data_IF_830895009965
#
_entry.id   IF_830895009965
#
_cell.length_a   1.000
_cell.length_b   1.000
_cell.length_c   1.000
_cell.angle_alpha   90.00
_cell.angle_beta   90.00
_cell.angle_gamma   90.00
#
_symmetry.space_group_name_H-M   'P 1'
#
loop_
_entity.id
_entity.type
_entity.pdbx_description
1 polymer ?
#
# COMPACT_ATOMS: atom_id res chain seq x y z
N UNK A 1 6.92 -10.53 38.33
CA UNK A 1 5.78 -10.69 36.88
C UNK A 1 5.94 -10.29 35.96
N UNK A 2 5.49 -11.51 35.35
CA UNK A 2 5.83 -11.13 33.77
C UNK A 2 4.36 -10.34 33.67
N UNK A 3 4.00 -9.61 32.30
CA UNK A 3 3.09 -9.19 31.22
C UNK A 3 2.85 -8.43 30.51
N UNK A 4 2.34 -7.45 30.12
CA UNK A 4 1.88 -7.50 28.15
C UNK A 4 1.18 -6.02 28.39
N UNK A 5 1.67 -5.34 27.18
CA UNK A 5 1.33 -3.72 27.24
C UNK A 5 -0.21 -3.87 27.61
N UNK A 6 -1.27 -5.01 27.37
CA UNK A 6 -2.43 -4.98 27.60
C UNK A 6 -3.02 -5.01 29.01
N UNK A 7 -2.23 -6.19 29.34
CA UNK A 7 -2.27 -6.41 31.07
C UNK A 7 -1.99 -4.86 32.18
N UNK A 8 -1.24 -4.06 31.39
CA UNK A 8 -0.25 -3.32 32.06
C UNK A 8 -1.80 -1.83 32.04
N UNK A 9 -2.15 -1.57 30.57
CA UNK A 9 -3.16 -0.68 30.32
C UNK A 9 -4.43 -1.37 31.33
N UNK A 10 -4.86 -2.43 31.61
CA UNK A 10 -6.08 -2.87 32.12
C UNK A 10 -5.76 -2.68 33.66
N UNK A 11 -4.57 -2.59 34.32
CA UNK A 11 -4.09 -2.70 35.99
C UNK A 11 -3.84 -0.30 36.09
N UNK A 12 -3.59 -0.07 35.01
CA UNK A 12 -3.76 1.29 35.07
C UNK A 12 -5.34 1.74 35.14
N UNK A 13 -5.57 1.28 34.09
CA UNK A 13 -7.34 1.74 34.06
C UNK A 13 -8.23 1.24 35.32
N UNK A 14 -7.57 0.44 36.29
CA UNK A 14 -8.20 -0.02 37.62
C UNK A 14 -7.33 0.68 38.86
N UNK A 15 -6.75 1.83 38.02
CA UNK A 15 -6.46 3.23 39.28
C UNK A 15 -7.57 3.94 39.37
N UNK A 16 -8.20 4.19 40.51
CA UNK A 16 -9.10 5.48 40.42
C UNK A 16 -8.38 6.78 40.21
N UNK A 17 -7.48 6.72 38.78
CA UNK A 17 -6.68 8.19 38.60
C UNK A 17 -7.91 8.69 37.32
N UNK A 18 -7.30 9.86 37.28
CA UNK A 18 -7.55 10.93 36.08
C UNK A 18 -6.67 11.20 35.37
N UNK A 19 -6.47 11.14 34.26
CA UNK A 19 -5.63 11.60 33.14
C UNK A 19 -5.74 13.03 32.57
N UNK A 20 -4.34 13.73 32.68
CA UNK A 20 -4.72 15.12 31.63
C UNK A 20 -4.84 14.79 30.20
N UNK A 21 -5.77 15.72 29.91
CA UNK A 21 -6.28 15.71 28.52
C UNK A 21 -5.29 16.44 27.57
N UNK A 22 -4.54 15.65 26.58
CA UNK A 22 -3.65 15.99 25.66
C UNK A 22 -4.24 16.59 23.72
N UNK A 23 -3.90 17.42 23.60
CA UNK A 23 -4.80 17.33 21.85
C UNK A 23 -3.56 17.94 21.39
N UNK A 24 -2.44 17.22 20.99
CA UNK A 24 -1.00 17.99 20.10
C UNK A 24 -0.07 16.53 19.63
N UNK A 25 0.40 16.96 18.48
CA UNK A 25 1.15 16.01 17.68
C UNK A 25 2.28 16.24 17.76
N UNK A 26 3.53 15.32 18.54
CA UNK A 26 4.47 14.77 19.24
C UNK A 26 5.47 15.23 17.52
N UNK A 27 5.71 15.92 17.41
CA UNK A 27 7.08 16.26 15.95
C UNK A 27 7.72 17.07 16.54
N UNK A 28 9.11 16.72 15.95
CA UNK A 28 10.59 16.38 16.80
C UNK A 28 11.17 17.06 15.16
N UNK A 29 12.40 17.66 15.77
CA UNK A 29 14.06 18.20 15.08
C UNK A 29 14.49 17.02 13.91
N UNK A 30 13.65 15.81 14.12
CA UNK A 30 14.03 14.95 13.13
C UNK A 30 13.31 15.18 11.65
N UNK A 31 13.73 16.08 11.03
CA UNK A 31 13.26 16.38 9.81
C UNK A 31 13.71 15.87 8.90
N UNK A 32 14.80 15.68 8.61
CA UNK A 32 15.33 14.51 7.65
C UNK A 32 14.95 13.64 6.53
N UNK A 33 13.85 12.47 7.42
CA UNK A 33 13.33 11.49 7.16
C UNK A 33 12.50 12.11 6.53
N UNK A 34 11.66 13.42 6.58
CA UNK A 34 10.29 14.04 5.48
C UNK A 34 10.71 14.18 4.10
N UNK A 35 12.14 14.04 3.61
CA UNK A 35 12.34 14.62 2.31
C UNK A 35 13.67 13.56 2.00
N UNK A 36 14.05 12.40 3.36
CA UNK A 36 15.56 11.50 2.51
C UNK A 36 14.69 10.71 1.68
N UNK A 37 15.74 10.07 0.35
CA UNK A 37 14.78 8.92 -0.60
C UNK A 37 13.75 9.38 -0.96
N UNK A 38 12.82 10.64 -1.99
CA UNK A 38 12.15 11.59 -2.40
C UNK A 38 11.44 10.19 -3.66
N UNK A 39 12.77 9.55 -4.26
CA UNK A 39 11.88 8.66 -5.51
C UNK A 39 10.88 7.43 -4.72
N UNK A 40 11.62 7.13 -4.18
CA UNK A 40 11.32 5.51 -2.90
C UNK A 40 9.82 6.15 -2.23
N UNK A 41 9.59 7.43 -1.76
CA UNK A 41 8.88 7.82 -1.32
C UNK A 41 7.35 8.24 -2.43
N UNK A 42 7.77 8.65 -3.70
CA UNK A 42 7.25 8.84 -4.90
C UNK A 42 6.42 7.55 -5.38
N UNK A 43 7.48 6.59 -5.28
CA UNK A 43 6.85 5.16 -5.85
C UNK A 43 5.88 4.57 -4.86
N UNK A 44 6.12 4.53 -3.18
CA UNK A 44 4.59 4.22 -2.98
C UNK A 44 3.61 5.15 -3.09
N UNK A 45 3.57 6.17 -3.47
CA UNK A 45 2.29 7.01 -4.07
C UNK A 45 2.00 6.67 -4.70
N UNK A 46 2.54 6.28 -6.36
CA UNK A 46 2.45 5.93 -6.85
C UNK A 46 1.64 4.41 -7.23
N UNK A 47 2.47 3.59 -6.85
CA UNK A 47 1.99 2.21 -5.93
C UNK A 47 1.01 2.03 -5.60
N UNK A 48 0.45 2.57 -4.12
CA UNK A 48 -0.66 2.89 -3.53
C UNK A 48 -1.53 3.55 -4.54
N UNK A 49 -1.70 4.56 -5.17
CA UNK A 49 -2.80 5.20 -6.30
C UNK A 49 -3.01 3.75 -7.23
N UNK A 50 -2.00 3.21 -7.71
CA UNK A 50 -2.96 1.96 -8.75
C UNK A 50 -3.55 1.05 -7.51
N UNK A 51 -2.95 0.66 -6.85
CA UNK A 51 -3.88 -0.30 -5.35
C UNK A 51 -5.18 -0.02 -5.79
N UNK A 52 -5.33 1.54 -4.83
CA UNK A 52 -6.47 1.96 -4.55
C UNK A 52 -7.54 1.70 -6.18
N UNK A 53 -6.90 2.47 -7.38
CA UNK A 53 -7.69 1.84 -9.29
C UNK A 53 -8.03 0.72 -9.04
N UNK A 54 -7.24 -0.18 -8.74
CA UNK A 54 -7.38 -1.68 -9.03
C UNK A 54 -8.51 -2.24 -7.90
N UNK A 55 -8.81 -1.86 -6.95
CA UNK A 55 -9.60 -2.26 -5.64
C UNK A 55 -10.69 -1.53 -6.09
N UNK A 56 -11.15 -0.64 -6.90
CA UNK A 56 -12.27 0.15 -7.67
C UNK A 56 -13.11 -0.25 -8.76
N UNK A 57 -11.67 -0.76 -9.85
CA UNK A 57 -12.45 -0.89 -10.96
C UNK A 57 -12.61 -2.62 -10.60
N UNK A 58 -11.69 -3.72 -9.76
CA UNK A 58 -12.63 -4.94 -9.38
C UNK A 58 -14.24 -4.72 -9.26
N UNK A 59 -14.37 -3.86 -8.17
CA UNK A 59 -15.22 -4.13 -7.79
C UNK A 59 -16.34 -3.32 -9.32
N UNK A 60 -16.02 -2.81 -9.28
CA UNK A 60 -17.07 -2.36 -10.59
C UNK A 60 -17.13 -3.18 -11.98
N UNK A 61 -16.16 -4.09 -12.64
CA UNK A 61 -15.87 -4.98 -13.18
C UNK A 61 -16.80 -6.32 -12.55
N UNK A 62 -17.05 -6.47 -11.18
CA UNK A 62 -17.64 -7.73 -10.28
C UNK A 62 -16.41 -8.67 -10.58
N UNK A 63 -15.42 -8.49 -10.53
CA UNK A 63 -14.39 -9.47 -11.09
C UNK A 63 -14.16 -10.83 -9.79
N UNK A 64 -14.49 -11.90 -10.40
CA UNK A 64 -14.07 -13.18 -9.43
C UNK A 64 -12.98 -13.18 -8.38
N UNK A 65 -13.02 -12.91 -7.35
CA UNK A 65 -12.65 -12.78 -6.48
C UNK A 65 -11.14 -13.76 -6.27
N UNK A 66 -11.19 -15.01 -6.60
CA UNK A 66 -10.55 -16.37 -7.07
C UNK A 66 -9.32 -15.92 -8.16
N UNK A 67 -9.61 -15.01 -9.00
CA UNK A 67 -8.66 -14.81 -10.01
C UNK A 67 -7.94 -13.58 -9.53
N UNK A 68 -8.18 -12.78 -8.88
CA UNK A 68 -7.59 -11.63 -8.51
C UNK A 68 -6.97 -11.08 -7.10
N UNK A 69 -7.49 -12.52 -6.03
CA UNK A 69 -6.72 -11.78 -4.60
C UNK A 69 -5.61 -11.96 -5.07
N UNK A 70 -5.01 -13.32 -5.27
CA UNK A 70 -3.54 -13.23 -5.00
C UNK A 70 -2.57 -11.90 -5.53
N UNK A 71 -3.13 -11.43 -6.86
CA UNK A 71 -2.73 -9.70 -7.09
C UNK A 71 -2.38 -8.76 -6.48
N UNK A 72 -3.62 -8.85 -6.12
CA UNK A 72 -4.48 -7.71 -4.80
C UNK A 72 -3.95 -8.17 -3.25
N UNK A 73 -3.90 -9.47 -3.34
CA UNK A 73 -2.86 -9.35 -1.39
C UNK A 73 -1.06 -9.22 -1.66
N UNK A 74 -0.24 -9.55 -2.44
CA UNK A 74 0.42 -8.93 -3.33
C UNK A 74 1.25 -7.53 -3.51
N UNK A 75 -0.01 -6.99 -4.01
CA UNK A 75 0.05 -5.49 -3.88
C UNK A 75 -0.32 -4.82 -2.81
N UNK A 76 -1.24 -5.43 -1.89
CA UNK A 76 -1.83 -4.78 -0.30
C UNK A 76 -0.04 -5.06 0.51
N UNK A 77 0.55 -6.05 0.45
CA UNK A 77 1.82 -6.41 1.41
C UNK A 77 2.90 -5.57 1.27
N UNK A 78 3.22 -5.85 -0.25
CA UNK A 78 4.16 -4.50 -0.74
C UNK A 78 4.23 -2.81 -0.18
N UNK A 79 2.81 -2.48 -0.36
CA UNK A 79 2.32 -1.47 0.08
C UNK A 79 2.55 -1.44 1.59
N UNK A 80 2.05 -2.13 2.25
CA UNK A 80 2.10 -2.34 3.84
C UNK A 80 3.63 -2.38 4.55
N UNK A 81 4.48 -3.04 3.63
CA UNK A 81 5.71 -2.95 3.73
C UNK A 81 6.38 -1.59 4.29
N UNK A 82 5.98 -0.60 2.86
CA UNK A 82 6.31 0.39 2.88
C UNK A 82 6.37 1.41 4.11
N UNK A 83 4.79 0.91 4.69
CA UNK A 83 4.76 1.98 6.13
C UNK A 83 5.68 1.41 7.36
N UNK A 84 6.36 0.77 7.14
CA UNK A 84 7.48 0.56 8.47
C UNK A 84 8.09 1.65 8.18
N UNK A 85 8.27 2.19 9.44
CA UNK A 85 9.11 3.20 9.81
C UNK A 85 10.74 3.47 9.56
N UNK A 86 11.52 2.63 9.09
CA UNK A 86 12.53 2.68 7.63
C UNK A 86 12.43 2.15 6.82
N UNK A 87 11.28 2.19 6.07
CA UNK A 87 10.89 2.17 4.77
C UNK A 87 10.71 3.49 3.95
N UNK A 88 9.56 4.15 4.39
CA UNK A 88 8.88 5.37 3.90
C UNK A 88 9.77 6.19 3.91
N UNK A 89 10.11 6.65 5.63
CA UNK A 89 11.01 7.25 5.81
C UNK A 89 12.28 7.52 5.33
N UNK A 90 12.98 6.32 4.88
CA UNK A 90 14.38 6.03 4.27
C UNK A 90 15.03 6.13 5.11
N UNK A 91 15.37 5.75 6.48
CA UNK A 91 16.14 5.31 7.11
C UNK A 91 16.58 3.65 6.87
N UNK A 92 16.75 3.43 5.97
CA UNK A 92 17.21 1.96 6.23
C UNK A 92 18.79 2.12 5.57
N UNK A 93 19.19 0.86 5.04
CA UNK A 93 20.52 1.22 4.64
C UNK A 93 20.28 0.88 2.62
N UNK A 94 21.12 1.23 2.18
CA UNK A 94 20.78 1.24 0.77
C UNK A 94 19.93 -0.12 0.18
N UNK A 95 20.77 -1.87 0.35
CA UNK A 95 20.55 -2.79 0.03
C UNK A 95 19.14 -3.16 0.51
N UNK A 96 19.01 -2.48 1.34
CA UNK A 96 17.26 -2.65 2.06
C UNK A 96 15.89 -1.83 1.62
N UNK A 97 16.90 -0.78 1.00
CA UNK A 97 16.20 0.84 0.23
C UNK A 97 15.73 -0.59 -1.31
N UNK A 98 16.41 -1.09 -1.90
CA UNK A 98 16.97 -1.36 -2.80
C UNK A 98 15.92 -2.36 -3.08
N UNK A 99 15.41 -3.29 -1.51
CA UNK A 99 14.39 -4.13 -1.68
C UNK A 99 12.98 -3.64 -1.49
N UNK A 100 13.02 -2.58 -1.04
CA UNK A 100 11.74 -2.40 -0.83
C UNK A 100 11.49 -1.41 -2.40
N UNK A 101 12.07 -0.77 -3.28
CA UNK A 101 12.12 -0.99 -4.69
C UNK A 101 11.54 -1.61 -5.46
N UNK A 102 11.83 -2.96 -5.17
CA UNK A 102 11.70 -4.16 -6.01
C UNK A 102 10.42 -4.17 -5.24
N UNK A 103 10.20 -4.59 -4.04
CA UNK A 103 9.39 -4.86 -3.67
C UNK A 103 7.65 -4.26 -4.42
N UNK A 104 7.81 -2.69 -4.04
CA UNK A 104 7.01 -1.53 -5.18
C UNK A 104 6.62 -1.91 -6.42
N UNK A 105 7.75 -2.40 -7.20
CA UNK A 105 8.04 -2.57 -8.30
C UNK A 105 6.41 -4.13 -8.93
N UNK A 106 7.10 -4.89 -7.61
CA UNK A 106 6.02 -6.26 -7.89
C UNK A 106 4.61 -5.64 -7.71
N UNK A 107 4.55 -5.13 -6.47
CA UNK A 107 2.74 -4.47 -6.32
C UNK A 107 2.00 -3.93 -7.28
N UNK A 108 3.21 -2.60 -7.73
CA UNK A 108 2.78 -1.94 -9.17
C UNK A 108 2.34 -2.91 -10.33
N UNK A 109 3.28 -3.87 -10.77
CA UNK A 109 2.95 -4.83 -11.48
C UNK A 109 1.50 -5.97 -11.58
N UNK A 110 1.20 -6.38 -10.13
CA UNK A 110 0.26 -7.07 -9.16
C UNK A 110 -1.29 -6.17 -9.37
N UNK A 111 -0.74 -4.80 -9.07
CA UNK A 111 -2.09 -4.26 -8.93
C UNK A 111 -2.53 -3.69 -10.48
N UNK A 112 -1.41 -3.61 -11.87
CA UNK A 112 -1.70 -3.38 -13.14
C UNK A 112 -2.57 -4.62 -13.67
N UNK A 113 -2.46 -6.10 -13.45
CA UNK A 113 -2.82 -6.95 -14.02
C UNK A 113 -4.54 -6.69 -13.47
N UNK A 114 -4.86 -6.23 -12.80
CA UNK A 114 -6.12 -6.42 -11.90
C UNK A 114 -6.75 -5.11 -13.03
N UNK A 115 -6.26 -4.33 -12.75
CA UNK A 115 -6.49 -2.99 -14.12
C UNK A 115 -7.09 -3.61 -14.96
N UNK A 116 -6.23 -4.21 -15.81
CA UNK A 116 -6.10 -4.66 -17.21
C UNK A 116 -7.21 -5.69 -17.07
N UNK A 117 -7.28 -6.56 -16.57
CA UNK A 117 -8.64 -7.70 -16.11
C UNK A 117 -10.04 -7.14 -15.91
N UNK A 118 -9.94 -5.33 -15.17
CA UNK A 118 -11.51 -5.05 -14.97
C UNK A 118 -11.73 -4.34 -16.08
N UNK A 119 -10.51 -3.74 -16.74
CA UNK A 119 -10.65 -3.05 -18.00
C UNK A 119 -11.33 -3.66 -19.14
N UNK A 120 -10.26 -5.12 -19.28
CA UNK A 120 -11.18 -5.91 -20.23
C UNK A 120 -12.92 -6.17 -20.09
N UNK A 121 -13.06 -6.43 -19.26
CA UNK A 121 -14.49 -6.90 -18.73
C UNK A 121 -15.17 -5.69 -18.58
N UNK A 122 -15.04 -4.63 -18.49
CA UNK A 122 -15.91 -3.50 -18.46
C UNK A 122 -16.09 -2.71 -20.00
N UNK A 123 -15.07 -3.24 -21.03
CA UNK A 123 -15.06 -2.65 -22.32
C UNK A 123 -16.00 -3.49 -22.85
N UNK A 124 -15.52 -5.45 -22.59
CA UNK A 124 -16.73 -6.18 -23.51
C UNK A 124 -17.76 -6.16 -23.09
N UNK A 125 -19.04 -5.55 -23.42
CA UNK A 125 -20.55 -5.51 -22.79
C UNK A 125 -20.62 -6.57 -22.51
N UNK A 126 -19.95 -7.78 -23.21
CA UNK A 126 -21.19 -9.07 -23.87
C UNK A 126 -19.69 -9.71 -22.72
N UNK A 127 -20.05 -10.50 -21.84
CA UNK A 127 -19.61 -11.65 -20.60
C UNK A 127 -18.92 -12.96 -21.38
N UNK A 128 -19.23 -13.24 -22.75
CA UNK A 128 -18.64 -14.16 -23.73
C UNK A 128 -17.53 -14.31 -24.67
N UNK A 129 -16.87 -12.79 -24.61
CA UNK A 129 -15.92 -12.46 -25.76
C UNK A 129 -14.65 -12.14 -25.17
N UNK A 130 -13.96 -13.09 -24.16
CA UNK A 130 -12.30 -13.12 -23.66
C UNK A 130 -11.44 -12.26 -25.09
N UNK A 131 -12.10 -10.85 -25.49
CA UNK A 131 -11.08 -9.65 -25.94
C UNK A 131 -9.69 -10.05 -25.14
N UNK A 132 -9.11 -10.46 -25.40
CA UNK A 132 -7.37 -10.27 -25.29
C UNK A 132 -7.10 -9.07 -25.46
N UNK A 133 -7.21 -8.10 -24.78
CA UNK A 133 -6.75 -6.39 -25.06
C UNK A 133 -4.53 -6.60 -25.14
N UNK A 134 -4.33 -6.46 -26.16
CA UNK A 134 -2.63 -6.10 -25.79
C UNK A 134 -2.41 -4.69 -25.32
N UNK A 135 -3.45 -4.42 -24.42
CA UNK A 135 -3.38 -3.09 -23.70
C UNK A 135 -1.73 -2.63 -23.05
N UNK A 136 -1.21 -2.36 -23.39
CA UNK A 136 0.31 -1.55 -22.61
C UNK A 136 -0.09 -0.35 -21.37
N UNK A 137 0.40 -1.06 -20.79
CA UNK A 137 0.74 0.73 -19.66
C UNK A 137 1.66 1.05 -19.63
N UNK A 138 1.26 2.60 -20.56
CA UNK A 138 2.07 3.56 -20.92
C UNK A 138 2.93 4.23 -19.62
N UNK A 139 3.47 3.86 -18.42
CA UNK A 139 4.33 4.21 -17.68
C UNK A 139 4.80 5.58 -17.65
N UNK A 140 5.06 5.91 -18.85
CA UNK A 140 5.65 7.34 -19.24
C UNK A 140 5.21 8.16 -20.04
N UNK A 141 3.30 8.00 -19.90
CA UNK A 141 2.33 8.51 -21.13
C UNK A 141 2.91 10.26 -20.30
N UNK A 142 2.90 11.13 -21.28
CA UNK A 142 2.90 12.78 -20.46
C UNK A 142 3.96 12.98 -19.86
N UNK A 143 4.83 12.05 -19.44
CA UNK A 143 6.37 12.82 -19.13
C UNK A 143 7.04 13.05 -19.92
#
# INVERSE_FOLDING_TARGET
MYSSPNCYVKAVNGLNHSFDERNVDYLSYWVGYYANRPALKYQDRLTNNILQAGKQMSVLARLDPSKTTAYMDEARNEVAVMTHHDAITGTSPQATSDDYTSRLQSGYAAAKQVIRKAYSYLKSKDSEKKVVLNDVYCDFLNI
#
